data_IF_381007803294
#
_entry.id   IF_381007803294
#
_cell.length_a   1.000
_cell.length_b   1.000
_cell.length_c   1.000
_cell.angle_alpha   90.00
_cell.angle_beta   90.00
_cell.angle_gamma   90.00
#
_symmetry.space_group_name_H-M   'P 1'
#
loop_
_entity.id
_entity.type
_entity.pdbx_description
1 polymer ?
#
# COMPACT_ATOMS: atom_id res chain seq x y z
N UNK A 1 -4.41 -15.33 -7.46
CA UNK A 1 -4.26 -15.80 -8.84
C UNK A 1 -3.09 -15.81 -9.31
N UNK A 2 -1.96 -16.28 -10.51
CA UNK A 2 -0.75 -16.47 -9.92
C UNK A 2 -0.54 -14.61 -11.25
N UNK A 3 0.65 -14.49 -10.66
CA UNK A 3 1.10 -12.61 -11.03
C UNK A 3 1.49 -12.33 -12.11
N UNK A 4 0.73 -13.92 -12.88
CA UNK A 4 1.18 -13.23 -14.55
C UNK A 4 2.69 -12.97 -15.15
N UNK A 5 3.11 -12.85 -16.53
CA UNK A 5 4.61 -12.73 -16.75
C UNK A 5 4.89 -10.96 -16.21
N UNK A 6 6.46 -11.06 -16.31
CA UNK A 6 7.01 -9.30 -16.08
C UNK A 6 6.83 -8.72 -17.31
N UNK A 7 6.36 -7.44 -16.48
CA UNK A 7 6.33 -6.63 -17.35
C UNK A 7 7.81 -6.32 -18.36
N UNK A 8 9.23 -6.42 -17.85
CA UNK A 8 10.06 -6.73 -18.55
C UNK A 8 10.75 -7.72 -19.04
N UNK A 9 10.45 -8.95 -18.96
CA UNK A 9 10.64 -10.18 -19.44
C UNK A 9 11.19 -11.26 -18.52
N UNK A 10 12.78 -11.03 -17.87
CA UNK A 10 13.20 -11.96 -16.75
C UNK A 10 13.19 -11.12 -15.38
N UNK A 11 11.85 -10.14 -15.25
CA UNK A 11 11.89 -9.53 -14.19
C UNK A 11 11.48 -9.80 -13.06
N UNK A 12 10.95 -8.91 -11.90
CA UNK A 12 9.79 -9.42 -11.11
C UNK A 12 9.06 -8.61 -11.20
N UNK A 13 8.72 -7.25 -12.42
CA UNK A 13 8.21 -6.16 -12.05
C UNK A 13 6.40 -6.49 -12.68
N UNK A 14 5.63 -6.46 -12.11
CA UNK A 14 4.10 -6.84 -12.48
C UNK A 14 3.65 -5.56 -12.40
N UNK A 15 1.92 -5.95 -13.19
CA UNK A 15 0.93 -5.07 -13.46
C UNK A 15 0.42 -4.78 -11.60
N UNK A 16 0.52 -3.66 -11.45
CA UNK A 16 0.08 -3.20 -10.10
C UNK A 16 -1.40 -3.50 -10.25
N UNK A 17 -2.11 -3.98 -9.39
CA UNK A 17 -3.47 -3.90 -8.89
C UNK A 17 -4.19 -3.58 -7.53
N UNK A 18 -4.71 -2.31 -7.77
CA UNK A 18 -5.10 -1.92 -8.75
C UNK A 18 -3.74 -0.49 -8.96
N UNK A 19 -4.25 -0.10 -10.49
CA UNK A 19 -3.08 0.66 -10.88
C UNK A 19 -2.62 1.65 -10.26
N UNK A 20 -1.37 2.14 -10.49
CA UNK A 20 -0.52 3.53 -9.30
C UNK A 20 -1.49 4.69 -9.93
N UNK A 21 -1.99 5.71 -9.25
CA UNK A 21 -2.13 7.22 -9.51
C UNK A 21 -1.46 7.67 -8.84
N UNK A 22 -1.50 9.15 -8.82
CA UNK A 22 -0.55 10.05 -7.79
C UNK A 22 -1.32 9.96 -6.34
N UNK A 23 -2.69 9.70 -6.07
CA UNK A 23 -3.21 9.40 -4.82
C UNK A 23 -2.91 8.21 -4.49
N UNK A 24 -2.90 7.41 -5.08
CA UNK A 24 -2.38 5.85 -4.63
C UNK A 24 -0.68 5.85 -4.70
N UNK A 25 -0.21 6.24 -3.50
CA UNK A 25 1.12 6.75 -3.36
C UNK A 25 1.67 5.10 -2.46
N UNK A 26 3.02 5.03 -2.16
CA UNK A 26 2.96 3.31 -1.19
C UNK A 26 2.81 3.18 -0.38
N UNK A 27 2.13 4.84 0.57
CA UNK A 27 1.75 4.80 1.89
C UNK A 27 0.62 4.47 1.60
N UNK A 28 -0.22 4.81 1.08
CA UNK A 28 -2.03 4.36 1.12
C UNK A 28 -1.82 2.98 0.76
N UNK A 29 -0.89 2.54 -0.46
CA UNK A 29 -1.18 1.11 -0.64
C UNK A 29 -0.89 0.13 0.72
N UNK A 30 -0.23 0.77 1.38
CA UNK A 30 0.52 -0.16 2.67
C UNK A 30 -0.85 -0.21 3.64
N UNK A 31 -1.40 1.25 3.94
CA UNK A 31 -2.19 1.64 4.62
C UNK A 31 -3.66 0.64 4.43
N UNK A 32 -4.11 0.73 3.10
CA UNK A 32 -5.04 -0.20 2.33
C UNK A 32 -4.96 -1.73 2.95
N UNK A 33 -3.22 -2.38 2.39
CA UNK A 33 -3.17 -3.74 3.21
C UNK A 33 -3.17 -4.22 4.96
N UNK A 34 -2.91 -3.08 5.60
CA UNK A 34 -2.96 -3.08 6.85
C UNK A 34 -4.46 -2.90 7.15
N UNK A 35 -5.50 -2.18 6.70
CA UNK A 35 -6.85 -1.77 7.09
C UNK A 35 -7.72 -3.63 6.43
N UNK A 36 -6.67 -4.09 5.26
CA UNK A 36 -7.18 -5.41 5.06
C UNK A 36 -7.06 -6.66 6.38
N UNK A 37 -5.90 -6.51 6.81
CA UNK A 37 -5.03 -7.13 7.66
C UNK A 37 -6.15 -6.79 9.13
N UNK A 38 -6.81 -6.11 9.16
CA UNK A 38 -7.86 -5.44 10.70
C UNK A 38 -7.14 -4.39 10.99
N UNK A 39 -6.25 -3.71 10.72
CA UNK A 39 -5.36 -2.65 11.61
C UNK A 39 -5.73 -1.55 11.72
N UNK A 40 -6.10 -0.56 12.37
CA UNK A 40 -6.67 0.82 12.29
C UNK A 40 -5.65 1.68 11.58
N UNK A 41 -5.86 1.90 10.33
CA UNK A 41 -5.45 2.94 9.44
C UNK A 41 -6.61 3.89 8.51
N UNK A 42 -5.91 5.70 8.42
CA UNK A 42 -6.55 6.40 7.66
C UNK A 42 -6.08 6.30 6.01
N UNK A 43 -6.60 6.60 5.05
CA UNK A 43 -6.46 6.88 3.85
C UNK A 43 -5.72 8.20 3.90
N UNK A 44 -6.34 9.09 4.50
CA UNK A 44 -5.88 10.46 4.26
C UNK A 44 -4.69 10.97 5.26
N UNK A 45 -4.82 10.15 6.51
CA UNK A 45 -3.47 10.29 7.44
C UNK A 45 -2.07 9.61 6.83
N UNK A 46 -2.55 8.39 5.77
CA UNK A 46 -1.29 7.59 5.35
C UNK A 46 -1.45 8.29 3.77
N UNK A 47 -1.41 9.40 3.42
CA UNK A 47 -1.23 9.91 2.30
C UNK A 47 0.68 10.86 2.82
N UNK A 48 0.94 10.41 4.03
CA UNK A 48 2.66 10.91 3.77
C UNK A 48 2.89 9.77 4.61
N UNK A 49 3.86 9.05 4.61
CA UNK A 49 4.85 8.41 5.72
C UNK A 49 4.83 8.10 7.24
N UNK A 50 5.34 9.59 7.14
CA UNK A 50 5.13 10.14 8.56
C UNK A 50 3.46 9.89 9.39
N UNK A 51 3.20 10.26 8.71
CA UNK A 51 1.42 10.00 8.92
C UNK A 51 0.94 8.36 9.21
N UNK A 52 1.07 7.56 8.35
CA UNK A 52 0.88 5.86 8.32
C UNK A 52 1.91 5.58 9.58
N UNK A 53 3.27 6.20 9.83
CA UNK A 53 4.18 5.76 10.58
C UNK A 53 3.24 6.03 12.40
N UNK A 54 2.82 7.62 12.20
CA UNK A 54 2.17 7.72 13.77
C UNK A 54 0.86 7.14 13.68
N UNK A 55 -0.33 6.91 12.95
CA UNK A 55 -1.10 6.08 13.23
C UNK A 55 -1.14 4.48 13.58
N UNK A 56 0.12 3.89 13.13
CA UNK A 56 0.60 2.34 13.55
C UNK A 56 1.09 2.45 15.17
N UNK A 57 1.85 3.83 15.24
CA UNK A 57 2.35 3.75 16.66
C UNK A 57 1.42 4.04 17.80
N UNK A 58 0.11 4.75 17.20
CA UNK A 58 -1.28 4.80 18.16
C UNK A 58 -1.97 3.80 18.20
N UNK A 59 -2.55 3.65 17.38
CA UNK A 59 -3.87 2.74 16.97
C UNK A 59 -3.22 1.17 16.83
N UNK A 60 -2.46 0.56 16.10
CA UNK A 60 -2.43 -0.49 15.95
C UNK A 60 -1.57 -1.62 17.41
N UNK A 61 -1.15 -0.84 18.77
CA UNK A 61 -0.32 -0.95 19.87
C UNK A 61 -1.77 -0.16 20.79
#
# INVERSE_FOLDING_TARGET
APLGPSLYGSGAFYPATPPYHALMTCNQWTSALLRAAGVPSSWFVSATSAGLMAELRFRAF
#
